data_IF_015582578703
#
_entry.id   IF_015582578703
#
_cell.length_a   1.000
_cell.length_b   1.000
_cell.length_c   1.000
_cell.angle_alpha   90.00
_cell.angle_beta   90.00
_cell.angle_gamma   90.00
#
_symmetry.space_group_name_H-M   'P 1'
#
loop_
_entity.id
_entity.type
_entity.pdbx_description
1 polymer ?
#
# COMPACT_ATOMS: atom_id res chain seq x y z
N UNK A 1 -11.37 -1.13 19.32
CA UNK A 1 -11.12 -1.08 18.12
C UNK A 1 -10.24 -1.87 17.85
N UNK A 2 -10.09 -3.60 17.34
CA UNK A 2 -9.31 -4.52 17.10
C UNK A 2 -8.49 -4.11 15.86
N UNK A 3 -7.25 -4.26 16.52
CA UNK A 3 -6.52 -4.07 15.66
C UNK A 3 -6.20 -5.62 14.42
N UNK A 4 -5.76 -5.46 13.20
CA UNK A 4 -5.82 -6.91 12.86
C UNK A 4 -4.11 -6.57 12.16
N UNK A 5 -3.06 -7.59 12.59
CA UNK A 5 -1.48 -7.59 12.21
C UNK A 5 -1.81 -8.15 10.41
N UNK A 6 -0.86 -7.45 9.53
CA UNK A 6 -0.63 -8.00 8.22
C UNK A 6 0.62 -8.41 7.92
N UNK A 7 0.72 -9.46 7.60
CA UNK A 7 1.92 -10.35 6.92
C UNK A 7 2.18 -10.68 5.71
N UNK A 8 2.71 -10.16 5.02
CA UNK A 8 3.03 -10.09 3.61
C UNK A 8 4.55 -10.74 3.10
N UNK A 9 5.01 -11.84 2.00
CA UNK A 9 5.90 -11.82 1.52
C UNK A 9 5.77 -11.47 0.88
N UNK A 10 6.99 -10.37 0.17
CA UNK A 10 7.68 -9.50 -1.05
C UNK A 10 8.97 -10.09 -1.13
N UNK A 11 9.48 -9.68 -2.44
CA UNK A 11 10.97 -9.98 -2.82
C UNK A 11 11.32 -9.22 -1.89
N UNK A 12 12.63 -9.03 -1.70
CA UNK A 12 14.03 -8.25 -0.95
C UNK A 12 13.54 -6.60 -1.87
N UNK A 13 13.94 -6.85 -3.40
CA UNK A 13 14.33 -5.91 -3.96
C UNK A 13 13.06 -4.86 -4.39
N UNK A 14 11.98 -5.48 -4.39
CA UNK A 14 10.60 -5.00 -4.25
C UNK A 14 10.49 -4.03 -3.00
N UNK A 15 10.82 -4.85 -1.94
CA UNK A 15 10.72 -3.91 -0.74
C UNK A 15 11.38 -2.94 -0.68
N UNK A 16 12.99 -2.83 -0.71
CA UNK A 16 13.97 -2.10 -0.84
C UNK A 16 13.60 -0.70 -1.87
N UNK A 17 13.61 -0.75 -2.98
CA UNK A 17 12.84 0.14 -3.72
C UNK A 17 11.55 0.73 -2.86
N UNK A 18 10.67 0.47 -2.57
CA UNK A 18 9.37 0.66 -2.40
C UNK A 18 9.72 1.12 -1.08
N UNK A 19 10.40 0.92 0.14
CA UNK A 19 10.72 1.65 1.25
C UNK A 19 11.82 3.06 0.46
N UNK A 20 12.93 3.34 -0.62
CA UNK A 20 13.32 4.29 -0.78
C UNK A 20 12.56 5.41 -1.30
N UNK A 21 11.66 5.04 -1.89
CA UNK A 21 10.01 5.47 -3.05
C UNK A 21 9.31 6.44 -1.81
N UNK A 22 9.00 5.75 -0.84
CA UNK A 22 8.14 6.27 0.02
C UNK A 22 8.83 7.00 1.27
N UNK A 23 10.38 6.46 1.74
CA UNK A 23 10.66 7.71 2.37
C UNK A 23 11.33 8.72 1.95
N UNK A 24 11.29 8.99 0.44
CA UNK A 24 11.52 10.68 -0.44
C UNK A 24 9.73 11.24 -0.24
N UNK A 25 9.08 10.84 0.13
CA UNK A 25 7.67 11.56 0.45
C UNK A 25 6.99 11.32 1.91
N UNK A 26 8.22 11.15 2.44
CA UNK A 26 7.87 11.17 4.40
C UNK A 26 7.27 9.64 5.20
N UNK A 27 7.30 8.40 3.99
CA UNK A 27 6.43 7.77 4.51
C UNK A 27 6.87 6.55 4.77
N UNK A 28 6.86 5.52 5.69
CA UNK A 28 6.97 4.39 5.64
C UNK A 28 6.42 3.28 4.46
N UNK A 29 6.70 1.99 4.05
CA UNK A 29 5.37 1.27 3.49
C UNK A 29 4.76 0.73 4.49
N UNK A 30 4.95 0.52 5.49
CA UNK A 30 3.55 0.12 6.60
C UNK A 30 2.46 1.67 6.50
N UNK A 31 2.96 2.74 6.66
CA UNK A 31 2.25 3.57 6.14
C UNK A 31 1.14 3.57 5.16
N UNK A 32 2.05 3.55 4.05
CA UNK A 32 1.82 3.40 2.63
C UNK A 32 0.32 2.74 2.54
N UNK A 33 0.90 1.43 2.88
CA UNK A 33 -0.45 0.32 2.92
C UNK A 33 -1.41 0.58 3.80
N UNK A 34 -1.23 0.96 4.76
CA UNK A 34 -2.49 1.70 5.96
C UNK A 34 -3.43 2.91 4.83
N UNK A 35 -2.92 3.85 4.60
CA UNK A 35 -3.51 4.55 3.71
C UNK A 35 -3.96 4.02 2.98
N UNK A 36 -3.15 3.58 2.33
CA UNK A 36 -3.70 2.72 0.37
C UNK A 36 -5.09 1.84 0.85
N UNK A 37 -5.21 1.02 1.91
CA UNK A 37 -6.49 -0.09 2.57
C UNK A 37 -7.68 0.58 2.73
N UNK A 38 -7.54 2.06 3.57
CA UNK A 38 -8.23 2.67 3.90
C UNK A 38 -9.05 3.38 2.29
N UNK A 39 -7.93 3.61 1.34
CA UNK A 39 -8.62 4.46 0.57
C UNK A 39 -9.74 3.15 -0.52
N UNK A 40 -9.37 2.13 -0.39
CA UNK A 40 -9.91 0.87 -0.92
C UNK A 40 -11.59 0.78 -0.46
N UNK A 41 -11.60 0.93 0.84
CA UNK A 41 -12.98 0.71 1.36
C UNK A 41 -13.19 2.23 1.27
N UNK A 42 -12.95 3.30 1.72
CA UNK A 42 -13.85 4.51 1.44
C UNK A 42 -13.94 5.09 0.16
N UNK A 43 -13.27 5.38 -0.89
CA UNK A 43 -13.96 4.67 -2.29
C UNK A 43 -14.69 3.75 -3.26
N UNK A 44 -14.91 2.78 -2.41
CA UNK A 44 -15.64 1.51 -3.09
C UNK A 44 -14.94 0.90 -4.03
N UNK A 45 -13.54 1.22 -4.58
CA UNK A 45 -13.22 1.16 -5.99
C UNK A 45 -11.82 0.30 -5.64
N UNK A 46 -11.35 -0.92 -6.21
CA UNK A 46 -10.27 -1.84 -6.44
C UNK A 46 -9.06 -0.58 -6.72
N UNK A 47 -8.10 -1.31 -6.13
CA UNK A 47 -6.84 -0.64 -6.48
C UNK A 47 -6.49 -0.23 -7.43
N UNK A 48 -7.07 -1.45 -8.60
CA UNK A 48 -6.59 -0.96 -9.92
C UNK A 48 -7.60 -1.13 -10.98
N UNK A 49 -8.43 -0.58 -10.28
CA UNK A 49 -9.95 -0.21 -11.08
C UNK A 49 -9.81 0.04 -12.49
N UNK A 50 -8.45 1.21 -12.49
CA UNK A 50 -8.34 2.54 -13.37
C UNK A 50 -7.06 1.62 -13.98
N UNK A 51 -6.71 0.68 -13.64
CA UNK A 51 -5.18 0.29 -14.85
C UNK A 51 -6.05 -0.59 -15.47
N UNK A 52 -7.21 -1.08 -16.17
CA UNK A 52 -8.11 -1.47 -16.62
C UNK A 52 -8.91 -0.98 -17.67
N UNK A 53 -9.26 0.21 -17.39
CA UNK A 53 -10.81 1.25 -17.56
C UNK A 53 -9.63 1.89 -19.11
N UNK A 54 -9.32 1.37 -20.66
CA UNK A 54 -9.44 2.28 -21.71
C UNK A 54 -10.42 2.49 -21.94
#
# INVERSE_FOLDING_TARGET
>A
MAEKLIQLRVESEIKTKSDEIFAKQGLTTQNAIKIFLTQVVNNNNGPFAELFTR
#
